data_IF_062025078633
#
_entry.id   IF_062025078633
#
_cell.length_a   1.000
_cell.length_b   1.000
_cell.length_c   1.000
_cell.angle_alpha   90.00
_cell.angle_beta   90.00
_cell.angle_gamma   90.00
#
_symmetry.space_group_name_H-M   'P 1'
#
loop_
_entity.id
_entity.type
_entity.pdbx_description
1 polymer ?
#
# COMPACT_ATOMS: atom_id res chain seq x y z
N UNK A 1 -4.31 12.05 1.03
CA UNK A 1 -3.14 11.29 2.29
C UNK A 1 -4.40 10.40 2.66
N UNK A 2 -5.26 9.45 0.99
CA UNK A 2 -6.36 9.08 1.49
C UNK A 2 -6.16 7.46 2.29
N UNK A 3 -5.77 7.07 1.07
CA UNK A 3 -4.95 5.70 1.38
C UNK A 3 -4.41 5.13 2.45
N UNK A 4 -3.50 5.88 2.92
CA UNK A 4 -2.90 5.47 4.41
C UNK A 4 -3.84 5.76 5.30
N UNK A 5 -5.45 6.43 5.70
CA UNK A 5 -6.58 6.40 6.23
C UNK A 5 -7.25 5.19 6.02
N UNK A 6 -7.34 4.96 4.82
CA UNK A 6 -7.80 3.11 4.55
C UNK A 6 -7.03 2.29 5.27
N UNK A 7 -6.01 2.34 4.91
CA UNK A 7 -5.00 0.79 5.44
C UNK A 7 -4.84 1.19 7.08
N UNK A 8 -5.12 2.39 7.82
CA UNK A 8 -5.23 2.38 9.06
C UNK A 8 -6.67 2.07 9.78
N UNK A 9 -7.76 2.07 8.80
CA UNK A 9 -9.06 1.34 8.80
C UNK A 9 -9.22 0.26 8.84
N UNK A 10 -8.33 -0.39 8.08
CA UNK A 10 -8.02 -1.71 7.56
C UNK A 10 -7.02 -2.61 8.90
N UNK A 11 -6.22 -1.84 9.82
CA UNK A 11 -6.21 -2.30 10.71
C UNK A 11 -4.54 -2.46 10.12
N UNK A 12 -4.20 -1.69 9.00
CA UNK A 12 -2.69 -1.94 8.87
C UNK A 12 -2.16 -0.23 8.91
N UNK A 13 -0.98 -0.29 9.75
CA UNK A 13 0.04 0.98 10.63
C UNK A 13 0.69 1.16 8.85
N UNK A 14 0.21 2.01 8.64
CA UNK A 14 1.17 2.54 7.16
C UNK A 14 2.23 4.43 7.52
N UNK A 15 3.24 4.31 6.90
CA UNK A 15 4.56 5.19 7.23
C UNK A 15 5.33 5.70 6.00
N UNK A 16 4.73 6.73 6.12
CA UNK A 16 6.32 7.38 4.63
C UNK A 16 7.62 7.47 4.45
N UNK A 17 8.34 6.64 4.32
CA UNK A 17 9.57 6.38 4.51
C UNK A 17 10.50 6.47 3.36
N UNK A 18 11.24 7.76 2.62
CA UNK A 18 11.93 7.59 1.58
C UNK A 18 11.78 7.16 0.37
N UNK A 19 10.43 7.93 -0.14
CA UNK A 19 9.38 7.80 -1.13
C UNK A 19 8.60 6.44 -1.33
N UNK A 20 8.78 5.56 -0.21
CA UNK A 20 7.81 4.42 -0.51
C UNK A 20 6.61 4.63 1.04
N UNK A 21 5.77 4.04 0.98
CA UNK A 21 4.80 3.63 1.81
C UNK A 21 4.99 2.39 2.87
N UNK A 22 5.03 2.24 3.62
CA UNK A 22 5.81 1.14 4.74
C UNK A 22 4.66 0.44 5.45
N UNK A 23 4.04 -0.52 5.51
CA UNK A 23 2.44 -1.01 5.79
C UNK A 23 3.48 -2.21 6.53
N UNK A 24 2.78 -1.94 8.41
CA UNK A 24 3.02 -2.58 9.27
C UNK A 24 4.79 -3.70 9.34
N UNK A 25 5.27 -2.35 8.52
CA UNK A 25 6.81 -2.87 8.76
C UNK A 25 7.10 -4.15 7.97
N UNK A 26 6.24 -4.92 7.22
CA UNK A 26 6.77 -5.68 6.39
C UNK A 26 6.36 -5.99 4.99
N UNK A 27 5.44 -4.60 4.09
CA UNK A 27 5.04 -4.42 3.24
C UNK A 27 5.39 -3.17 2.92
N UNK A 28 6.25 -2.72 1.77
CA UNK A 28 6.53 -1.27 1.05
C UNK A 28 5.76 -1.39 -0.03
N UNK A 29 5.14 -0.17 -0.31
CA UNK A 29 4.38 -0.06 -1.70
C UNK A 29 4.93 1.29 -1.94
N UNK A 30 5.52 1.26 -3.34
CA UNK A 30 6.08 2.53 -3.86
C UNK A 30 5.97 2.89 -5.31
N UNK A 31 5.61 4.14 -5.37
CA UNK A 31 5.30 4.55 -6.85
C UNK A 31 6.51 5.25 -7.69
N UNK A 32 6.72 4.38 -9.00
CA UNK A 32 7.52 4.47 -10.00
C UNK A 32 7.34 5.76 -10.78
N UNK A 33 8.39 6.61 -11.37
CA UNK A 33 8.42 7.38 -11.78
C UNK A 33 6.90 7.24 -13.29
N UNK A 34 7.42 5.62 -13.91
CA UNK A 34 5.84 5.44 -15.00
C UNK A 34 4.31 5.65 -14.34
N UNK A 35 3.94 6.09 -13.15
CA UNK A 35 2.92 6.13 -12.50
C UNK A 35 2.21 4.67 -12.11
N UNK A 36 3.30 3.54 -12.25
CA UNK A 36 2.64 1.93 -11.83
C UNK A 36 3.15 2.21 -10.25
N UNK A 37 2.33 1.64 -9.28
CA UNK A 37 2.71 1.29 -8.15
C UNK A 37 3.19 0.10 -8.00
N UNK A 38 4.48 0.07 -7.18
CA UNK A 38 4.62 -1.67 -6.79
C UNK A 38 4.57 -1.93 -5.49
N UNK A 39 4.51 -3.43 -5.31
CA UNK A 39 4.32 -3.21 -3.64
C UNK A 39 5.36 -4.51 -3.24
N UNK A 40 6.18 -4.41 -2.38
CA UNK A 40 7.58 -5.05 -1.97
C UNK A 40 7.14 -5.64 -0.83
N UNK A 41 7.28 -6.72 -0.21
CA UNK A 41 7.08 -7.46 1.28
C UNK A 41 6.95 -8.82 1.08
N UNK A 42 6.70 -9.45 1.97
CA UNK A 42 6.19 -11.07 2.32
C UNK A 42 5.24 -11.24 1.97
N UNK A 43 4.86 -12.27 1.25
CA UNK A 43 3.37 -12.30 1.28
C UNK A 43 2.77 -12.79 2.28
N UNK A 44 2.08 -12.41 2.88
CA UNK A 44 0.74 -12.26 3.75
C UNK A 44 -0.72 -11.41 3.49
N UNK A 45 -1.27 -12.32 4.83
CA UNK A 45 -2.83 -11.13 4.51
C UNK A 45 -2.34 -10.21 3.97
N UNK A 46 -2.23 -9.38 5.06
CA UNK A 46 -1.31 -7.80 4.80
C UNK A 46 -1.08 -7.16 3.43
N UNK A 47 -0.73 -8.07 2.85
CA UNK A 47 0.04 -8.05 1.41
C UNK A 47 -1.30 -8.23 0.37
N UNK A 48 -1.96 -9.43 0.53
CA UNK A 48 -3.37 -9.42 -0.24
C UNK A 48 -4.32 -8.29 0.17
N UNK A 49 -4.25 -7.58 1.66
CA UNK A 49 -5.28 -7.04 2.16
C UNK A 49 -4.87 -5.45 1.02
N UNK A 50 -3.56 -4.85 1.46
CA UNK A 50 -3.39 -4.17 0.80
C UNK A 50 -3.38 -3.66 -1.29
N UNK A 51 -3.23 -5.10 -1.82
CA UNK A 51 -3.43 -5.14 -2.87
C UNK A 51 -4.90 -5.21 -3.43
N UNK A 52 -5.66 -5.52 -2.46
CA UNK A 52 -7.17 -5.58 -3.08
C UNK A 52 -7.73 -3.82 -2.72
N UNK A 53 -7.46 -3.49 -1.73
CA UNK A 53 -7.08 -1.47 -1.11
C UNK A 53 -6.79 -0.57 -2.53
N UNK A 54 -5.73 -1.42 -3.04
CA UNK A 54 -4.90 -0.09 -3.72
C UNK A 54 -5.75 -0.65 -4.91
N UNK A 55 -5.99 -1.41 -5.68
CA UNK A 55 -7.02 -2.27 -6.85
C UNK A 55 -8.28 -0.83 -6.66
N UNK A 56 -8.90 -1.44 -5.35
CA UNK A 56 -10.26 -0.60 -5.06
C UNK A 56 -10.24 0.88 -5.21
N UNK A 57 -8.86 1.21 -4.76
CA UNK A 57 -9.06 3.02 -4.59
C UNK A 57 -8.13 3.76 -6.44
N UNK A 58 -7.03 2.54 -6.90
CA UNK A 58 -6.71 2.98 -8.22
C UNK A 58 -7.09 2.21 -9.17
N UNK A 59 -7.22 1.69 -9.79
CA UNK A 59 -8.81 0.47 -10.72
C UNK A 59 -9.91 0.95 -10.75
N UNK A 60 -9.91 2.51 -11.23
CA UNK A 60 -10.85 3.00 -12.04
C UNK A 60 -11.29 2.42 -13.54
N UNK A 61 -12.50 1.81 -13.61
CA UNK A 61 -12.59 1.04 -14.76
C UNK A 61 -12.76 1.93 -15.97
#
# INVERSE_FOLDING_TARGET
SDFKNTLTKAGIQAEFCGGALICNGVVAIKRTEGGKISIEGSVSDDYYLIRKLLYEQFAIV
#
